data_IF_643151626914
#
_entry.id   IF_643151626914
#
_cell.length_a   1.000
_cell.length_b   1.000
_cell.length_c   1.000
_cell.angle_alpha   90.00
_cell.angle_beta   90.00
_cell.angle_gamma   90.00
#
_symmetry.space_group_name_H-M   'P 1'
#
loop_
_entity.id
_entity.type
_entity.pdbx_description
1 polymer ?
#
# COMPACT_ATOMS: atom_id res chain seq x y z
N UNK A 1 14.80 -21.68 -15.80
CA UNK A 1 13.22 -20.98 -16.37
C UNK A 1 12.13 -21.16 -15.04
N UNK A 2 11.70 -22.43 -15.02
CA UNK A 2 10.46 -22.63 -14.16
C UNK A 2 10.27 -22.21 -12.59
N UNK A 3 12.02 -22.36 -12.02
CA UNK A 3 12.08 -22.28 -11.00
C UNK A 3 12.30 -20.79 -10.48
N UNK A 4 12.62 -19.57 -11.50
CA UNK A 4 12.38 -18.17 -11.56
C UNK A 4 10.77 -17.69 -11.41
N UNK A 5 9.83 -18.55 -12.21
CA UNK A 5 8.63 -18.32 -12.47
C UNK A 5 8.05 -18.58 -11.31
N UNK A 6 8.00 -19.86 -10.28
CA UNK A 6 7.92 -20.31 -8.87
C UNK A 6 8.70 -19.45 -7.75
N UNK A 7 9.49 -19.20 -8.11
CA UNK A 7 10.07 -17.79 -7.23
C UNK A 7 8.81 -16.36 -7.40
N UNK A 8 8.52 -16.08 -8.37
CA UNK A 8 8.05 -14.42 -8.64
C UNK A 8 6.05 -15.15 -7.91
N UNK A 9 5.91 -15.89 -8.36
CA UNK A 9 4.67 -16.54 -7.63
C UNK A 9 4.77 -16.71 -6.40
N UNK A 10 5.68 -17.01 -5.96
CA UNK A 10 5.51 -17.24 -4.52
C UNK A 10 5.66 -15.91 -3.69
N UNK A 11 6.47 -15.11 -4.02
CA UNK A 11 6.58 -13.76 -4.11
C UNK A 11 4.71 -12.88 -4.12
N UNK A 12 3.98 -12.94 -5.02
CA UNK A 12 3.36 -12.51 -5.56
C UNK A 12 1.69 -13.43 -4.15
N UNK A 13 2.09 -14.74 -4.29
CA UNK A 13 1.35 -15.15 -3.00
C UNK A 13 1.02 -14.65 -1.98
N UNK A 14 2.63 -14.40 -1.14
CA UNK A 14 3.12 -14.02 -0.01
C UNK A 14 2.27 -12.25 0.26
N UNK A 15 2.73 -11.64 -1.08
CA UNK A 15 2.34 -10.66 -0.98
C UNK A 15 0.99 -10.18 -0.78
N UNK A 16 -0.49 -11.27 -1.26
CA UNK A 16 -1.47 -11.47 -1.34
C UNK A 16 -1.86 -11.79 0.12
N UNK A 17 -1.52 -12.78 0.60
CA UNK A 17 -1.12 -13.25 2.11
C UNK A 17 -1.30 -11.94 3.30
N UNK A 18 -0.68 -11.39 3.12
CA UNK A 18 0.17 -10.18 3.88
C UNK A 18 -1.31 -9.16 3.21
N UNK A 19 -1.92 -8.82 1.95
CA UNK A 19 -3.02 -7.77 1.91
C UNK A 19 -4.22 -8.37 2.72
N UNK A 20 -4.56 -9.89 2.95
CA UNK A 20 -5.73 -10.43 3.11
C UNK A 20 -5.29 -9.90 4.63
N UNK A 21 -4.58 -10.39 5.39
CA UNK A 21 -4.23 -10.24 6.82
C UNK A 21 -4.24 -8.48 7.35
N UNK A 22 -3.65 -7.73 6.48
CA UNK A 22 -4.60 -6.61 6.85
C UNK A 22 -5.68 -5.70 6.65
N UNK A 23 -6.81 -6.56 5.36
CA UNK A 23 -8.00 -6.89 5.60
C UNK A 23 -8.89 -6.91 6.42
N UNK A 24 -8.19 -8.26 7.06
CA UNK A 24 -8.88 -9.01 8.71
C UNK A 24 -9.18 -8.78 9.39
N UNK A 25 -7.43 -7.76 10.10
CA UNK A 25 -7.42 -6.82 10.53
C UNK A 25 -8.33 -5.82 10.96
N UNK A 26 -8.50 -5.01 9.95
CA UNK A 26 -9.68 -3.44 9.17
C UNK A 26 -10.79 -4.08 9.46
N UNK A 27 -11.07 -5.45 8.93
CA UNK A 27 -12.91 -5.85 9.18
C UNK A 27 -13.20 -6.56 10.70
N UNK A 28 -12.08 -7.08 11.56
CA UNK A 28 -12.64 -6.94 12.47
C UNK A 28 -12.52 -6.14 13.60
N UNK A 29 -12.20 -4.74 13.37
CA UNK A 29 -11.77 -3.86 13.89
C UNK A 29 -13.00 -2.29 13.74
N UNK A 30 -13.70 -3.28 12.99
CA UNK A 30 -14.86 -2.13 11.87
C UNK A 30 -15.40 -1.29 12.94
N UNK A 31 -15.73 -1.88 13.98
CA UNK A 31 -16.83 -1.53 15.09
C UNK A 31 -16.21 -0.71 16.57
N UNK A 32 -14.79 -0.75 16.09
CA UNK A 32 -13.61 -0.22 17.36
C UNK A 32 -13.83 1.55 17.26
N UNK A 33 -13.80 2.36 18.41
CA UNK A 33 -13.74 3.48 18.55
C UNK A 33 -12.37 4.11 18.20
N UNK A 34 -12.50 4.50 17.14
CA UNK A 34 -11.03 5.64 16.95
C UNK A 34 -9.87 4.34 15.92
N UNK A 35 -10.55 3.74 15.31
CA UNK A 35 -9.57 2.72 14.94
C UNK A 35 -9.17 3.25 13.24
N UNK A 36 -8.24 3.17 12.94
CA UNK A 36 -7.93 3.54 11.57
C UNK A 36 -7.21 2.51 10.46
N UNK A 37 -7.90 1.98 10.04
CA UNK A 37 -6.98 1.31 8.73
C UNK A 37 -5.79 1.44 8.48
N UNK A 38 -5.68 0.17 8.18
CA UNK A 38 -3.67 0.32 8.24
C UNK A 38 -3.88 -0.38 6.44
N UNK A 39 -3.27 -0.22 5.12
CA UNK A 39 -2.91 -0.34 3.96
C UNK A 39 -1.45 -0.69 3.92
N UNK A 40 -1.45 -2.07 3.31
CA UNK A 40 0.01 -2.62 2.76
C UNK A 40 0.24 -2.06 1.70
N UNK A 41 1.55 -1.87 1.71
CA UNK A 41 2.92 -1.18 0.46
C UNK A 41 3.24 -1.99 -0.52
N UNK A 42 3.40 -2.34 -1.35
CA UNK A 42 3.66 -2.99 -2.28
C UNK A 42 4.90 -2.39 -3.38
N UNK A 43 5.71 -2.90 -3.32
CA UNK A 43 6.99 -2.35 -4.51
C UNK A 43 7.40 -3.61 -5.11
N UNK A 44 7.63 -3.42 -6.43
CA UNK A 44 8.26 -4.34 -7.53
C UNK A 44 9.52 -4.49 -7.34
N UNK A 45 9.92 -5.55 -7.43
CA UNK A 45 11.55 -6.37 -7.20
C UNK A 45 12.32 -5.54 -8.65
N UNK A 46 13.66 -5.87 -8.98
CA UNK A 46 14.24 -5.14 -10.32
C UNK A 46 13.65 -5.81 -11.41
N UNK A 47 13.72 -5.54 -11.66
CA UNK A 47 13.62 -6.46 -13.67
C UNK A 47 14.68 -6.94 -14.01
N UNK A 48 14.61 -8.53 -14.53
CA UNK A 48 15.85 -8.88 -15.53
C UNK A 48 15.38 -8.86 -17.17
N UNK A 49 16.58 -8.01 -17.66
CA UNK A 49 16.44 -7.92 -18.86
C UNK A 49 17.15 -9.37 -19.33
N UNK A 50 16.09 -9.88 -20.15
CA UNK A 50 16.58 -11.24 -20.80
C UNK A 50 17.37 -11.03 -22.35
N UNK A 51 16.35 -9.82 -22.83
CA UNK A 51 17.41 -9.28 -24.30
C UNK A 51 17.32 -7.96 -24.48
N UNK A 52 18.30 -7.19 -24.56
CA UNK A 52 18.68 -6.16 -24.74
C UNK A 52 18.12 -5.56 -25.89
N UNK A 53 17.62 -4.50 -26.36
CA UNK A 53 17.19 -3.89 -27.53
C UNK A 53 18.27 -3.20 -28.09
N UNK A 54 18.54 -3.67 -29.45
CA UNK A 54 19.52 -3.76 -30.28
C UNK A 54 20.57 -4.93 -30.20
N UNK A 55 20.15 -6.27 -29.70
CA UNK A 55 20.73 -7.31 -30.25
C UNK A 55 20.51 -7.50 -31.39
N UNK A 56 21.37 -8.16 -31.97
CA UNK A 56 21.26 -9.29 -33.26
C UNK A 56 20.32 -10.39 -33.39
N UNK A 57 19.44 -10.41 -34.64
CA UNK A 57 18.42 -11.69 -34.12
C UNK A 57 18.86 -12.17 -35.36
N UNK A 58 19.60 -11.74 -36.29
CA UNK A 58 20.05 -11.96 -37.93
C UNK A 58 21.36 -10.96 -38.50
N UNK A 59 22.12 -11.47 -39.32
CA UNK A 59 22.68 -11.15 -40.26
C UNK A 59 22.14 -9.23 -40.59
N UNK A 60 21.14 -9.07 -40.66
CA UNK A 60 20.72 -7.87 -41.28
C UNK A 60 19.72 -7.61 -40.03
N UNK A 61 19.08 -7.97 -39.39
CA UNK A 61 17.93 -7.43 -38.79
C UNK A 61 18.40 -7.43 -36.80
N UNK A 62 17.89 -6.15 -36.75
CA UNK A 62 18.53 -5.96 -34.84
C UNK A 62 16.82 -5.72 -34.27
N UNK A 63 17.24 -6.35 -32.84
CA UNK A 63 15.65 -6.35 -31.78
C UNK A 63 15.25 -4.92 -31.72
N UNK A 64 14.04 -4.84 -31.75
CA UNK A 64 13.68 -3.32 -31.82
C UNK A 64 13.15 -2.73 -30.34
N UNK A 65 13.06 -4.26 -29.70
CA UNK A 65 12.46 -3.35 -27.89
C UNK A 65 13.37 -4.53 -27.37
N UNK A 66 13.61 -4.33 -26.36
CA UNK A 66 14.00 -4.78 -25.09
C UNK A 66 12.96 -6.01 -24.07
N UNK A 67 13.42 -7.21 -23.50
CA UNK A 67 12.54 -7.88 -23.34
C UNK A 67 12.90 -8.20 -21.58
N UNK A 68 12.08 -7.34 -20.81
CA UNK A 68 12.68 -7.45 -19.58
C UNK A 68 11.58 -8.38 -18.95
N UNK A 69 11.59 -9.05 -17.62
CA UNK A 69 10.65 -9.81 -16.73
C UNK A 69 11.21 -9.41 -15.22
N UNK A 70 10.01 -8.33 -14.89
CA UNK A 70 9.88 -8.77 -13.53
C UNK A 70 10.47 -10.09 -12.45
N UNK A 71 10.88 -9.86 -11.30
CA UNK A 71 11.36 -10.51 -10.12
C UNK A 71 10.52 -10.92 -9.15
N UNK A 72 9.29 -10.62 -8.97
CA UNK A 72 8.40 -9.87 -7.78
C UNK A 72 8.19 -8.80 -7.53
N UNK A 73 7.23 -9.35 -6.31
CA UNK A 73 6.91 -7.89 -5.08
C UNK A 73 7.33 -7.95 -3.81
N UNK A 74 7.10 -7.41 -3.33
CA UNK A 74 8.32 -7.01 -1.79
C UNK A 74 7.20 -6.61 -1.23
N UNK A 75 7.22 -6.49 -0.33
CA UNK A 75 6.30 -5.81 1.11
C UNK A 75 7.11 -4.78 1.63
N UNK A 76 6.65 -3.17 1.52
CA UNK A 76 8.05 -1.98 2.21
C UNK A 76 6.97 -1.93 3.23
N UNK A 77 5.74 -1.28 3.67
CA UNK A 77 5.66 -1.56 4.77
C UNK A 77 4.18 -1.68 5.04
N UNK A 78 3.41 -0.99 5.85
CA UNK A 78 1.78 -1.13 5.92
C UNK A 78 1.91 0.36 6.76
N UNK A 79 0.75 1.34 6.56
CA UNK A 79 0.65 2.28 6.75
C UNK A 79 -0.55 2.59 7.18
N UNK A 80 -0.68 3.79 8.23
CA UNK A 80 -2.11 4.05 8.73
C UNK A 80 -3.09 5.40 8.18
N UNK A 81 -4.41 5.02 7.83
CA UNK A 81 -4.99 6.53 7.42
C UNK A 81 -5.72 6.70 7.91
N UNK A 82 -5.07 8.11 8.26
CA UNK A 82 -5.80 9.29 9.47
C UNK A 82 -7.23 9.60 9.49
N UNK A 83 -7.97 9.05 8.12
CA UNK A 83 -9.00 10.13 7.70
C UNK A 83 -10.18 10.15 9.10
N UNK A 84 -10.53 10.94 8.99
CA UNK A 84 -11.59 11.67 9.87
C UNK A 84 -12.92 10.36 9.80
N UNK A 85 -13.11 9.87 10.67
CA UNK A 85 -14.44 8.59 10.64
C UNK A 85 -16.18 9.64 10.89
N UNK A 86 -16.79 8.94 10.94
CA UNK A 86 -18.88 9.26 10.83
C UNK A 86 -18.50 9.04 12.98
N UNK A 87 -18.92 10.46 13.68
CA UNK A 87 -19.36 10.35 15.01
C UNK A 87 -20.26 9.23 15.38
N UNK A 88 -19.86 8.65 16.54
CA UNK A 88 -21.09 7.63 17.13
C UNK A 88 -21.42 8.57 18.65
N UNK A 89 -22.62 8.51 18.55
CA UNK A 89 -23.51 8.48 20.25
C UNK A 89 -23.16 7.82 21.19
N UNK A 90 -22.42 7.68 22.26
CA UNK A 90 -21.84 6.66 22.95
C UNK A 90 -22.98 7.12 24.53
N UNK A 91 -24.00 7.64 24.63
CA UNK A 91 -24.62 8.32 25.43
C UNK A 91 -23.87 8.47 27.08
N UNK A 92 -22.69 8.62 26.31
CA UNK A 92 -21.90 8.49 27.91
C UNK A 92 -21.39 10.42 28.28
N UNK A 93 -21.61 11.00 28.97
CA UNK A 93 -21.44 12.14 29.16
C UNK A 93 -20.21 12.88 29.50
N UNK A 94 -18.86 11.59 29.55
CA UNK A 94 -17.54 11.92 29.72
C UNK A 94 -16.69 11.47 28.14
N UNK A 95 -17.16 10.88 27.33
CA UNK A 95 -17.45 10.33 26.13
C UNK A 95 -16.74 11.73 25.05
N UNK A 96 -15.80 12.01 24.56
CA UNK A 96 -15.39 13.43 24.09
C UNK A 96 -14.75 12.83 22.57
N UNK A 97 -15.35 13.49 21.21
CA UNK A 97 -14.66 13.28 19.84
C UNK A 97 -14.24 14.15 19.68
N UNK A 98 -12.96 13.96 18.97
CA UNK A 98 -12.47 15.39 18.38
C UNK A 98 -12.66 15.54 16.80
N UNK A 99 -13.45 16.18 16.11
CA UNK A 99 -13.98 16.56 14.97
C UNK A 99 -13.13 17.34 14.47
N UNK A 100 -11.50 17.19 14.05
CA UNK A 100 -10.69 18.12 13.28
C UNK A 100 -11.14 18.28 12.12
N UNK A 101 -11.41 19.53 11.49
CA UNK A 101 -11.60 19.51 10.09
C UNK A 101 -10.17 19.49 9.69
N UNK A 102 -8.90 20.38 10.56
CA UNK A 102 -7.63 20.51 9.56
C UNK A 102 -6.68 20.90 10.84
N UNK A 103 -5.43 20.63 10.52
CA UNK A 103 -4.48 21.82 11.16
C UNK A 103 -4.38 22.90 11.44
N UNK A 104 -4.77 23.28 9.96
CA UNK A 104 -5.19 24.68 9.98
C UNK A 104 -6.07 25.52 10.89
N UNK A 105 -7.09 24.76 11.46
CA UNK A 105 -7.94 25.41 12.63
C UNK A 105 -7.36 25.11 13.81
N UNK A 106 -6.08 24.28 13.83
CA UNK A 106 -5.53 24.44 15.74
C UNK A 106 -4.84 25.15 15.36
N UNK A 107 -4.51 26.10 14.53
CA UNK A 107 -3.29 27.46 14.14
C UNK A 107 -4.08 28.45 14.83
N UNK A 108 -5.25 28.46 13.65
CA UNK A 108 -6.38 29.60 13.71
C UNK A 108 -6.65 29.47 15.06
N UNK A 109 -7.22 29.00 16.39
CA UNK A 109 -7.86 29.61 17.33
C UNK A 109 -6.92 29.63 18.22
N UNK A 110 -5.86 29.50 17.96
CA UNK A 110 -4.88 30.04 19.29
C UNK A 110 -4.06 31.68 18.75
N UNK A 111 -4.43 32.10 17.57
CA UNK A 111 -4.43 33.51 17.52
C UNK A 111 -6.30 34.03 18.37
N UNK A 112 -7.36 33.67 17.92
CA UNK A 112 -8.55 33.81 18.16
C UNK A 112 -9.45 33.50 19.75
N UNK A 113 -8.73 32.77 20.12
CA UNK A 113 -9.07 32.63 21.44
C UNK A 113 -8.05 33.69 22.47
N UNK A 114 -7.10 34.46 22.29
CA UNK A 114 -6.91 35.51 22.80
C UNK A 114 -7.27 36.94 23.08
#
# INVERSE_FOLDING_TARGET
MSTNAMHVAKTGLNAQQVRMQVIANNLSNVNTTGFKRDRANFETLLYQVIRNSGDQTSAETNLNSAFAVGTGTRIVNSDKLFSQGNIVSTDNALDISIDAVSYTHLTLPTTSTV
#
